data_IF_240065899494
#
_entry.id   IF_240065899494
#
_cell.length_a   1.000
_cell.length_b   1.000
_cell.length_c   1.000
_cell.angle_alpha   90.00
_cell.angle_beta   90.00
_cell.angle_gamma   90.00
#
_symmetry.space_group_name_H-M   'P 1'
#
loop_
_entity.id
_entity.type
_entity.pdbx_description
1 polymer ?
#
# COMPACT_ATOMS: atom_id res chain seq x y z
N UNK A 1 9.07 -28.09 0.10
CA UNK A 1 10.22 -27.84 0.06
C UNK A 1 10.98 -26.45 -0.80
N UNK A 2 10.07 -25.49 -0.59
CA UNK A 2 10.60 -24.41 -1.56
C UNK A 2 11.55 -23.21 -0.61
N UNK A 3 10.57 -23.58 0.84
CA UNK A 3 11.60 -22.80 1.96
C UNK A 3 13.14 -23.06 1.66
N UNK A 4 13.42 -24.04 1.36
CA UNK A 4 15.17 -24.25 1.99
C UNK A 4 15.85 -23.12 0.22
N UNK A 5 15.49 -23.13 -0.75
CA UNK A 5 15.33 -22.72 -1.63
C UNK A 5 15.82 -20.82 -1.41
N UNK A 6 14.53 -20.13 -0.93
CA UNK A 6 14.83 -18.91 -0.41
C UNK A 6 15.90 -19.11 0.43
N UNK A 7 16.30 -19.34 1.36
CA UNK A 7 17.10 -19.62 2.69
C UNK A 7 18.65 -19.37 1.60
N UNK A 8 19.15 -20.21 0.82
CA UNK A 8 20.62 -19.95 -0.09
C UNK A 8 20.57 -19.37 -1.10
N UNK A 9 19.92 -18.19 -1.18
CA UNK A 9 20.40 -16.72 -1.68
C UNK A 9 20.90 -16.03 -0.30
N UNK A 10 22.47 -15.88 -0.17
CA UNK A 10 23.36 -15.36 0.39
C UNK A 10 22.73 -14.19 1.13
N UNK A 11 22.56 -14.06 2.14
CA UNK A 11 22.68 -12.60 2.62
C UNK A 11 24.10 -12.50 2.77
N UNK A 12 24.59 -11.68 2.48
CA UNK A 12 25.95 -11.57 2.29
C UNK A 12 26.07 -10.00 2.55
N UNK A 13 25.34 -9.03 2.46
CA UNK A 13 25.03 -7.47 2.62
C UNK A 13 24.48 -7.45 4.41
N UNK A 14 25.21 -6.45 4.64
CA UNK A 14 25.27 -6.55 6.32
C UNK A 14 24.16 -5.38 5.82
N UNK A 15 22.46 -5.78 5.38
CA UNK A 15 21.54 -4.93 5.36
C UNK A 15 21.25 -4.11 6.45
N UNK A 16 21.19 -2.60 6.39
CA UNK A 16 20.79 -1.87 7.43
C UNK A 16 19.37 -2.04 8.07
N UNK A 17 18.49 -2.04 6.60
CA UNK A 17 17.26 -2.40 6.63
C UNK A 17 16.46 -3.76 6.35
N UNK A 18 15.36 -4.09 7.10
CA UNK A 18 14.82 -5.33 6.77
C UNK A 18 13.76 -5.25 5.48
N UNK A 19 12.88 -4.68 5.79
CA UNK A 19 11.74 -4.38 5.03
C UNK A 19 11.86 -2.78 4.56
N UNK A 20 11.87 -2.47 3.20
CA UNK A 20 11.40 -1.36 2.35
C UNK A 20 9.75 -1.75 2.15
N UNK A 21 8.75 -0.76 2.17
CA UNK A 21 7.60 -0.80 1.94
C UNK A 21 7.38 0.64 1.02
N UNK A 22 6.41 0.44 0.31
CA UNK A 22 6.76 1.69 -1.27
C UNK A 22 5.25 1.49 -1.52
N UNK A 23 4.51 2.63 -1.31
CA UNK A 23 2.99 2.30 -1.50
C UNK A 23 2.34 4.01 -1.22
N UNK A 24 1.08 4.13 -1.32
CA UNK A 24 0.17 5.42 -1.05
C UNK A 24 0.64 5.98 0.69
N UNK A 25 0.65 6.80 0.52
CA UNK A 25 1.13 7.81 2.34
C UNK A 25 -0.30 8.19 2.40
N UNK A 26 -1.20 7.65 3.13
CA UNK A 26 -2.81 8.21 3.39
C UNK A 26 -2.63 8.70 4.63
N UNK A 27 -3.57 9.32 4.91
CA UNK A 27 -3.78 9.85 6.55
C UNK A 27 -5.31 9.20 6.91
N UNK A 28 -5.26 8.53 7.69
CA UNK A 28 -6.92 7.53 7.92
C UNK A 28 -7.21 8.95 8.97
N UNK A 29 -8.70 9.48 8.65
CA UNK A 29 -9.53 10.50 9.18
C UNK A 29 -10.63 9.84 9.97
N UNK A 30 -10.72 9.24 11.23
CA UNK A 30 -11.76 8.13 11.84
C UNK A 30 -12.11 9.04 13.06
N UNK A 31 -13.92 8.96 12.24
CA UNK A 31 -14.94 9.73 12.78
C UNK A 31 -16.25 8.12 13.17
N UNK A 32 -16.74 8.67 14.28
CA UNK A 32 -17.89 7.92 14.66
C UNK A 32 -19.35 9.10 13.77
N UNK A 33 -20.27 8.43 13.60
CA UNK A 33 -21.24 8.59 13.11
C UNK A 33 -22.80 8.10 13.30
N UNK A 34 -23.99 8.49 12.55
CA UNK A 34 -24.93 7.45 12.44
C UNK A 34 -25.27 7.47 10.99
N UNK A 35 -26.04 6.54 10.54
CA UNK A 35 -26.86 6.61 9.63
C UNK A 35 -27.21 8.00 8.92
N UNK A 36 -27.86 8.90 9.84
CA UNK A 36 -28.59 9.77 8.90
C UNK A 36 -27.02 10.88 8.75
N UNK A 37 -26.33 10.92 8.95
CA UNK A 37 -24.98 11.34 8.90
C UNK A 37 -24.61 10.59 7.38
N UNK A 38 -24.97 9.38 6.98
CA UNK A 38 -24.30 8.68 5.49
C UNK A 38 -25.31 9.40 4.50
N UNK A 39 -26.67 9.11 5.18
CA UNK A 39 -27.34 9.93 4.26
C UNK A 39 -27.91 11.60 3.67
N UNK A 40 -27.67 12.24 4.64
CA UNK A 40 -27.31 13.56 4.50
C UNK A 40 -25.87 13.87 3.10
N UNK A 41 -25.22 12.86 3.61
CA UNK A 41 -23.81 13.13 3.22
C UNK A 41 -23.62 12.69 1.37
N UNK A 42 -24.68 11.15 1.75
CA UNK A 42 -25.03 10.67 0.18
C UNK A 42 -24.17 9.55 0.73
N UNK A 43 -23.79 9.55 1.04
CA UNK A 43 -22.50 7.60 1.20
C UNK A 43 -23.12 6.71 1.61
N UNK A 44 -22.65 5.77 0.57
CA UNK A 44 -23.07 4.31 0.86
C UNK A 44 -22.70 3.54 2.00
N UNK A 45 -23.14 3.31 2.70
CA UNK A 45 -23.04 2.12 4.15
C UNK A 45 -22.11 1.25 3.59
N UNK A 46 -21.08 1.07 4.29
CA UNK A 46 -19.83 -0.23 4.31
C UNK A 46 -19.43 -0.49 2.66
N UNK A 47 -18.90 1.58 2.44
CA UNK A 47 -18.45 1.40 0.80
C UNK A 47 -17.23 1.88 1.24
N UNK A 48 -16.18 1.82 0.03
CA UNK A 48 -15.32 2.61 -0.11
C UNK A 48 -15.36 3.50 -1.61
N UNK A 49 -15.02 5.08 -1.20
CA UNK A 49 -15.37 5.28 -2.58
C UNK A 49 -14.28 6.34 -2.66
N UNK A 50 -13.87 6.66 -3.88
CA UNK A 50 -12.56 7.98 -4.00
C UNK A 50 -13.35 8.68 -4.30
N UNK A 51 -13.25 10.35 -3.67
CA UNK A 51 -13.60 11.52 -4.13
C UNK A 51 -12.95 12.49 -4.10
N UNK A 52 -13.25 13.48 -4.72
CA UNK A 52 -12.38 14.73 -4.93
C UNK A 52 -11.92 15.44 -3.61
N UNK A 53 -11.03 16.45 -3.68
CA UNK A 53 -10.60 17.26 -2.97
C UNK A 53 -11.62 18.45 -1.80
N UNK A 54 -12.43 18.56 -2.58
CA UNK A 54 -13.55 19.52 -2.24
C UNK A 54 -14.46 18.66 -1.44
N UNK A 55 -15.02 17.26 -1.90
CA UNK A 55 -15.83 16.70 -0.82
C UNK A 55 -15.22 16.54 0.15
N UNK A 56 -13.93 15.79 0.30
CA UNK A 56 -13.29 15.46 0.93
C UNK A 56 -13.04 16.47 2.14
N UNK A 57 -12.92 17.60 1.85
CA UNK A 57 -12.94 18.37 2.75
C UNK A 57 -14.28 19.21 3.26
N UNK A 58 -15.49 19.05 2.99
CA UNK A 58 -16.60 19.27 3.03
C UNK A 58 -17.17 17.99 4.35
N UNK A 59 -16.48 16.95 3.92
CA UNK A 59 -16.89 15.78 5.26
C UNK A 59 -16.08 16.29 6.37
N UNK A 60 -15.05 16.13 6.33
CA UNK A 60 -13.93 16.87 7.26
C UNK A 60 -14.44 17.63 8.16
N UNK A 61 -14.87 18.56 7.30
CA UNK A 61 -15.78 20.03 8.26
C UNK A 61 -17.13 19.83 8.83
N UNK A 62 -17.12 18.49 8.91
CA UNK A 62 -19.04 18.15 9.16
C UNK A 62 -18.41 17.43 10.51
N UNK A 63 -17.26 16.62 10.50
CA UNK A 63 -17.00 15.45 11.77
C UNK A 63 -17.07 16.26 12.66
N UNK A 64 -17.39 15.36 13.77
CA UNK A 64 -17.03 15.55 15.58
C UNK A 64 -16.18 14.37 16.12
N UNK A 65 -14.91 15.45 16.59
CA UNK A 65 -13.67 14.95 17.22
C UNK A 65 -13.56 13.78 16.38
N UNK A 66 -12.24 13.72 15.06
CA UNK A 66 -12.03 12.62 14.60
C UNK A 66 -10.54 12.23 15.01
N UNK A 67 -10.35 11.26 14.93
CA UNK A 67 -8.92 10.83 15.47
C UNK A 67 -8.65 10.89 13.88
N UNK A 68 -6.78 11.36 14.08
CA UNK A 68 -6.46 11.65 12.89
C UNK A 68 -4.97 10.53 12.81
N UNK A 69 -4.44 9.77 12.19
CA UNK A 69 -3.49 9.03 12.37
C UNK A 69 -3.39 8.53 10.75
N UNK A 70 -1.45 8.27 10.66
CA UNK A 70 -1.17 7.81 9.72
C UNK A 70 -1.73 6.24 9.09
N UNK A 71 -1.98 6.49 7.53
CA UNK A 71 -2.66 5.26 7.34
C UNK A 71 -1.92 4.75 5.41
N UNK A 72 -2.94 3.90 5.39
CA UNK A 72 -2.56 3.19 3.63
C UNK A 72 -1.45 1.75 4.26
N UNK A 73 -2.37 1.05 3.22
CA UNK A 73 -2.02 -0.37 3.29
C UNK A 73 -0.12 -1.06 3.49
N UNK A 74 0.48 -0.73 2.54
CA UNK A 74 1.68 -0.53 2.70
C UNK A 74 2.77 0.50 3.87
N UNK A 75 1.97 1.59 4.42
CA UNK A 75 2.27 2.39 5.42
C UNK A 75 1.85 1.57 7.10
N UNK A 76 0.98 0.62 7.03
CA UNK A 76 0.62 0.09 7.93
C UNK A 76 1.26 -1.30 7.81
N UNK A 77 2.08 -1.93 6.59
CA UNK A 77 2.63 -3.24 6.28
C UNK A 77 3.86 -2.37 7.56
N UNK A 78 4.57 -1.72 7.01
CA UNK A 78 6.10 -1.06 7.45
C UNK A 78 6.03 -0.67 9.02
N UNK A 79 4.73 -0.52 9.49
CA UNK A 79 4.43 -0.22 11.15
C UNK A 79 4.12 -1.49 12.03
N UNK A 80 3.44 -2.72 10.88
CA UNK A 80 3.35 -3.68 11.67
C UNK A 80 4.63 -4.50 11.87
N UNK A 81 6.11 -4.39 10.67
CA UNK A 81 7.35 -5.35 10.91
C UNK A 81 8.13 -4.34 11.86
N UNK A 82 7.74 -3.45 12.28
CA UNK A 82 8.26 -2.18 12.90
C UNK A 82 7.70 -3.16 14.64
N UNK A 83 6.92 -2.88 14.64
CA UNK A 83 6.05 -3.12 15.93
C UNK A 83 6.94 -4.75 16.31
N UNK A 84 6.88 -5.60 15.40
CA UNK A 84 7.49 -7.06 15.41
C UNK A 84 8.94 -7.22 15.94
N UNK A 85 9.42 -5.98 16.19
CA UNK A 85 10.88 -5.69 16.08
C UNK A 85 12.02 -5.68 15.03
N UNK A 86 11.69 -5.50 13.67
CA UNK A 86 12.57 -5.58 12.50
C UNK A 86 12.61 -3.81 11.82
N UNK A 87 14.05 -3.96 11.53
CA UNK A 87 13.81 -2.65 10.48
C UNK A 87 13.17 -2.55 9.56
N UNK A 88 12.13 -1.20 9.80
CA UNK A 88 10.91 -1.38 8.63
C UNK A 88 11.43 0.53 8.07
N UNK A 89 11.27 0.20 6.37
CA UNK A 89 11.46 1.71 6.13
C UNK A 89 10.19 1.97 5.20
N UNK A 90 9.87 2.79 5.01
CA UNK A 90 8.42 3.60 3.77
C UNK A 90 8.87 4.33 2.68
N UNK A 91 8.62 4.78 1.54
CA UNK A 91 8.43 5.43 0.71
C UNK A 91 7.59 5.74 -0.11
N UNK A 92 6.83 6.79 0.35
CA UNK A 92 5.49 7.35 -0.29
C UNK A 92 5.33 9.09 -0.41
N UNK A 93 4.36 9.27 -1.06
CA UNK A 93 4.31 10.91 -1.11
C UNK A 93 3.35 12.05 -0.57
N UNK A 94 3.80 13.06 0.54
CA UNK A 94 2.75 13.42 1.26
C UNK A 94 3.26 14.91 0.67
N UNK A 95 2.15 15.90 1.31
CA UNK A 95 2.45 17.46 1.19
C UNK A 95 2.80 17.98 2.17
N UNK A 96 4.23 18.97 2.03
CA UNK A 96 4.30 19.86 3.44
C UNK A 96 2.70 20.59 3.71
N UNK A 97 1.82 19.94 4.37
CA UNK A 97 0.97 20.60 5.33
C UNK A 97 0.77 19.93 6.36
N UNK A 98 -0.21 20.12 7.03
CA UNK A 98 -0.55 19.49 8.24
C UNK A 98 -1.00 17.90 8.48
N UNK A 99 -1.79 17.40 7.51
CA UNK A 99 -1.63 16.28 7.42
C UNK A 99 -0.54 15.42 6.66
N UNK A 100 0.45 15.57 5.59
CA UNK A 100 1.99 15.18 5.72
C UNK A 100 2.80 15.80 6.74
N UNK A 101 2.88 16.44 7.72
CA UNK A 101 3.25 16.45 9.13
C UNK A 101 3.25 15.23 9.95
N UNK A 102 1.72 15.27 10.05
CA UNK A 102 0.80 14.03 11.19
C UNK A 102 1.46 12.70 10.61
N UNK A 103 1.08 12.70 9.61
CA UNK A 103 2.05 11.38 8.96
C UNK A 103 3.31 10.93 9.18
N UNK A 104 4.33 11.75 8.99
CA UNK A 104 5.65 11.87 9.02
C UNK A 104 5.92 11.41 10.64
N UNK A 105 5.61 12.39 11.43
CA UNK A 105 5.24 12.39 12.88
C UNK A 105 5.36 11.02 13.49
N UNK A 106 3.74 10.60 13.22
CA UNK A 106 3.53 8.97 13.35
C UNK A 106 4.03 8.19 12.87
N UNK A 107 4.59 7.60 11.79
CA UNK A 107 5.31 6.68 11.19
C UNK A 107 6.19 6.38 11.64
N UNK A 108 7.39 7.64 12.10
CA UNK A 108 8.81 7.58 12.69
C UNK A 108 8.13 7.36 13.97
N UNK A 109 7.23 8.16 14.59
CA UNK A 109 7.28 7.47 15.99
C UNK A 109 7.16 6.69 16.53
N UNK A 110 6.94 5.66 15.37
CA UNK A 110 6.62 3.88 16.26
C UNK A 110 7.84 3.10 15.19
N UNK A 111 9.01 4.08 14.47
CA UNK A 111 10.11 3.40 14.04
C UNK A 111 10.53 2.94 12.87
N UNK A 112 9.40 3.56 12.13
CA UNK A 112 9.21 3.47 10.69
C UNK A 112 10.22 4.24 10.16
N UNK A 113 11.33 3.83 9.21
CA UNK A 113 12.63 5.35 8.74
C UNK A 113 11.57 5.60 7.67
N UNK A 114 11.18 7.24 7.57
CA UNK A 114 10.38 8.38 6.02
C UNK A 114 11.17 9.10 5.84
N UNK A 115 11.79 9.00 4.76
CA UNK A 115 12.92 10.07 4.42
C UNK A 115 12.56 11.04 3.06
N UNK A 116 11.12 10.49 2.50
CA UNK A 116 10.89 10.95 1.27
C UNK A 116 10.56 12.46 1.39
N UNK A 117 10.98 13.39 0.67
CA UNK A 117 11.00 14.88 0.54
C UNK A 117 9.05 15.21 0.43
N UNK A 118 9.14 15.90 1.57
CA UNK A 118 7.85 16.40 1.20
C UNK A 118 7.51 17.30 0.41
N UNK A 119 5.99 17.47 -0.57
CA UNK A 119 6.17 17.91 -2.16
C UNK A 119 5.58 19.37 -1.55
N UNK A 120 5.90 20.38 -1.92
CA UNK A 120 6.18 22.00 -2.08
C UNK A 120 4.74 22.34 -2.41
N UNK A 121 4.05 21.99 -3.99
CA UNK A 121 3.18 22.14 -4.60
C UNK A 121 2.27 21.24 -4.53
N UNK A 122 1.07 21.18 -5.80
CA UNK A 122 0.37 20.26 -5.82
C UNK A 122 -1.17 20.50 -5.06
N UNK A 123 -1.50 19.27 -4.52
CA UNK A 123 -2.91 18.70 -4.25
C UNK A 123 -2.36 17.93 -2.80
N UNK A 124 -3.13 18.45 -1.80
CA UNK A 124 -3.16 17.85 -0.33
C UNK A 124 -2.71 16.80 -0.09
N UNK A 125 -2.25 16.37 1.25
CA UNK A 125 -1.53 14.81 1.52
C UNK A 125 -2.97 14.08 1.50
N UNK A 126 -2.56 13.14 0.85
CA UNK A 126 -4.21 12.08 1.21
C UNK A 126 -4.78 11.85 2.47
N UNK A 127 -6.02 11.74 2.13
CA UNK A 127 -6.97 11.36 3.28
C UNK A 127 -7.57 10.59 3.25
N UNK A 128 -8.19 9.51 4.03
CA UNK A 128 -9.33 8.38 3.85
C UNK A 128 -10.43 9.10 4.95
N UNK A 129 -11.44 9.38 4.78
CA UNK A 129 -12.46 9.13 5.97
C UNK A 129 -13.14 8.46 6.47
N UNK A 130 -12.91 7.42 7.15
CA UNK A 130 -13.38 6.46 7.61
C UNK A 130 -14.81 6.61 8.63
N UNK A 131 -15.73 6.34 8.36
CA UNK A 131 -17.14 6.96 9.20
C UNK A 131 -17.42 5.41 9.61
N UNK A 132 -17.37 5.45 11.02
CA UNK A 132 -17.77 4.02 11.87
C UNK A 132 -19.56 4.31 12.28
N UNK A 133 -20.26 3.52 12.13
CA UNK A 133 -21.92 3.61 12.61
C UNK A 133 -21.66 2.41 14.01
N UNK A 134 -22.70 2.40 14.83
CA UNK A 134 -23.06 1.95 15.82
C UNK A 134 -23.09 0.56 15.72
N UNK A 135 -23.37 0.23 14.71
CA UNK A 135 -23.01 -1.79 13.91
C UNK A 135 -21.51 -1.72 14.25
N UNK A 136 -20.85 -0.92 13.82
CA UNK A 136 -19.37 -1.26 13.47
C UNK A 136 -19.27 -1.18 12.08
N UNK A 137 -20.36 -1.03 11.59
CA UNK A 137 -19.72 -0.73 9.63
C UNK A 137 -18.68 0.67 9.40
N UNK A 138 -18.19 0.79 8.36
CA UNK A 138 -17.19 0.97 8.13
C UNK A 138 -17.19 1.55 6.28
N UNK A 139 -17.45 3.25 6.59
CA UNK A 139 -17.44 3.65 5.27
C UNK A 139 -16.56 4.87 5.00
N UNK A 140 -15.98 4.52 3.72
CA UNK A 140 -14.50 5.04 3.66
C UNK A 140 -14.51 6.13 2.19
N UNK A 141 -13.96 7.30 2.45
CA UNK A 141 -13.99 8.12 1.40
C UNK A 141 -12.60 8.63 1.48
N UNK A 142 -12.19 8.06 0.25
CA UNK A 142 -10.68 8.53 0.34
C UNK A 142 -10.20 9.32 -0.57
N UNK A 143 -9.61 10.16 -0.75
CA UNK A 143 -9.11 11.27 -1.38
C UNK A 143 -7.66 11.34 -1.65
N UNK A 144 -7.05 11.04 -2.75
CA UNK A 144 -5.93 10.46 -2.88
C UNK A 144 -4.55 10.93 -2.65
N UNK A 145 -5.22 12.44 -3.18
CA UNK A 145 -3.98 13.56 -3.34
C UNK A 145 -2.37 13.51 -3.68
N UNK A 146 -1.81 13.76 -2.81
CA UNK A 146 -0.48 14.13 -2.94
C UNK A 146 0.76 12.70 -3.76
N UNK A 147 -0.50 11.59 -3.09
CA UNK A 147 0.19 10.52 -2.96
C UNK A 147 0.07 9.71 -4.04
N UNK A 148 -0.76 10.41 -5.17
CA UNK A 148 -0.71 9.54 -6.75
C UNK A 148 1.14 10.64 -7.61
N UNK A 149 1.44 11.77 -7.02
CA UNK A 149 2.55 12.03 -7.79
C UNK A 149 3.56 11.69 -7.32
N UNK A 150 3.66 10.48 -6.48
CA UNK A 150 5.12 9.44 -6.34
C UNK A 150 5.85 9.15 -7.78
N UNK A 151 7.05 9.37 -7.67
CA UNK A 151 8.07 9.05 -9.43
C UNK A 151 9.24 8.49 -9.20
N UNK A 152 9.74 8.26 -9.65
CA UNK A 152 11.51 7.83 -9.44
C UNK A 152 12.40 8.56 -8.42
N UNK A 153 11.90 9.97 -8.73
CA UNK A 153 12.99 10.68 -8.24
C UNK A 153 12.67 10.65 -6.53
N UNK A 154 11.66 10.44 -6.10
CA UNK A 154 11.26 10.21 -5.04
C UNK A 154 12.08 8.63 -4.48
N UNK A 155 12.57 8.11 -5.15
CA UNK A 155 13.48 6.66 -4.69
C UNK A 155 14.44 7.20 -3.75
N UNK A 156 14.47 6.68 -2.51
CA UNK A 156 15.97 6.58 -1.87
C UNK A 156 16.41 5.22 -2.38
N UNK A 157 17.37 4.97 -3.56
CA UNK A 157 18.63 4.14 -4.26
C UNK A 157 19.21 3.49 -3.14
N UNK A 158 19.38 3.87 -2.27
CA UNK A 158 20.66 3.21 -1.19
C UNK A 158 19.97 2.46 -0.25
N UNK A 159 18.30 3.13 0.01
CA UNK A 159 17.37 2.53 0.86
C UNK A 159 17.22 1.03 0.41
N UNK A 160 16.21 0.97 -1.17
CA UNK A 160 16.14 0.22 -1.28
C UNK A 160 17.58 -0.92 -1.85
N UNK A 161 18.33 -0.43 -2.23
CA UNK A 161 19.67 -1.30 -2.22
C UNK A 161 20.19 -2.04 -0.79
N UNK A 162 20.22 -1.35 0.00
CA UNK A 162 20.40 -1.71 1.47
C UNK A 162 18.68 -2.33 2.24
N UNK A 163 18.10 -2.83 1.32
CA UNK A 163 17.23 -3.48 2.22
C UNK A 163 17.17 -5.09 1.79
N UNK A 164 16.90 -5.96 2.76
CA UNK A 164 16.81 -7.50 2.44
C UNK A 164 15.36 -7.60 1.60
N UNK A 165 14.30 -6.93 1.33
CA UNK A 165 12.74 -7.31 1.02
C UNK A 165 12.27 -5.55 0.50
N UNK A 166 11.98 -5.50 -0.48
CA UNK A 166 11.08 -4.38 -1.09
C UNK A 166 9.88 -4.81 -1.31
N UNK A 167 9.05 -4.55 -0.61
CA UNK A 167 7.23 -4.37 -0.80
C UNK A 167 6.67 -3.79 -1.79
N UNK A 168 6.07 -3.88 -2.58
CA UNK A 168 5.39 -3.04 -3.47
C UNK A 168 3.66 -3.63 -3.20
N UNK A 169 3.41 -2.13 -3.11
CA UNK A 169 1.70 -1.80 -3.29
C UNK A 169 0.74 -1.90 -4.78
N UNK A 170 -0.02 -2.57 -4.82
CA UNK A 170 -0.17 -2.98 -6.06
C UNK A 170 -1.02 -1.42 -7.03
N UNK A 171 -1.97 -0.77 -5.82
CA UNK A 171 -2.51 0.96 -6.28
C UNK A 171 -1.34 1.68 -7.31
N UNK A 172 -0.07 1.37 -6.93
CA UNK A 172 0.83 2.13 -7.46
C UNK A 172 1.14 1.61 -9.10
N UNK A 173 -0.08 0.84 -9.73
CA UNK A 173 -0.16 0.84 -11.05
C UNK A 173 -1.08 1.57 -11.87
N UNK A 174 -1.73 2.30 -10.96
CA UNK A 174 -2.37 3.19 -11.50
C UNK A 174 -2.38 4.69 -11.68
N UNK A 175 -1.39 5.54 -11.08
CA UNK A 175 -0.71 6.55 -11.63
C UNK A 175 0.52 6.00 -12.62
N UNK A 176 0.89 6.79 -13.52
CA UNK A 176 1.49 6.30 -14.22
C UNK A 176 3.26 6.47 -14.14
N UNK A 177 3.46 7.65 -12.71
CA UNK A 177 4.59 7.94 -13.21
C UNK A 177 4.89 7.09 -11.40
N UNK A 178 3.89 6.87 -10.65
CA UNK A 178 4.09 5.86 -9.69
C UNK A 178 4.44 4.52 -10.01
N UNK A 179 3.93 3.71 -11.52
CA UNK A 179 4.18 2.60 -11.69
C UNK A 179 5.91 2.60 -12.35
N UNK A 180 6.11 3.44 -12.68
CA UNK A 180 7.54 3.92 -13.69
C UNK A 180 8.64 3.65 -12.43
N UNK A 181 8.01 4.47 -11.34
CA UNK A 181 8.89 4.54 -9.60
C UNK A 181 9.10 2.69 -9.35
N UNK A 182 7.46 2.17 -9.16
CA UNK A 182 7.36 1.15 -8.64
C UNK A 182 8.39 -0.45 -9.82
N UNK A 183 8.34 -0.25 -11.07
CA UNK A 183 9.34 -0.80 -11.48
C UNK A 183 11.10 -0.60 -11.50
N UNK A 184 11.22 0.61 -11.14
CA UNK A 184 12.75 1.07 -10.79
C UNK A 184 12.74 0.60 -9.40
N UNK A 185 12.22 0.57 -8.44
CA UNK A 185 12.13 0.16 -7.44
C UNK A 185 12.45 -1.26 -7.24
N UNK A 186 12.14 -1.97 -7.95
CA UNK A 186 12.26 -3.46 -8.19
C UNK A 186 13.29 -4.05 -8.92
N UNK A 187 13.79 -3.25 -10.12
CA UNK A 187 14.93 -3.39 -10.55
C UNK A 187 16.28 -3.07 -9.96
N UNK A 188 15.98 -2.16 -9.10
CA UNK A 188 17.51 -1.22 -7.96
C UNK A 188 17.10 -2.68 -6.59
N UNK A 189 16.25 -3.60 -6.59
CA UNK A 189 16.30 -4.75 -5.63
C UNK A 189 16.71 -5.66 -6.41
N UNK A 190 16.49 -6.00 -7.56
CA UNK A 190 16.88 -7.45 -8.07
C UNK A 190 18.35 -7.35 -8.77
N UNK A 191 18.91 -6.25 -9.11
CA UNK A 191 20.47 -5.81 -9.29
C UNK A 191 20.91 -6.14 -8.18
N UNK A 192 20.77 -5.69 -6.73
CA UNK A 192 21.88 -5.75 -5.71
C UNK A 192 20.83 -7.48 -5.07
N UNK A 193 20.36 -8.56 -5.61
CA UNK A 193 19.77 -9.88 -5.44
C UNK A 193 18.79 -9.79 -3.95
N UNK A 194 17.93 -8.50 -3.68
CA UNK A 194 16.86 -8.27 -2.58
C UNK A 194 15.88 -8.83 -3.06
N UNK A 195 15.11 -9.33 -2.19
CA UNK A 195 13.70 -9.43 -2.69
C UNK A 195 12.39 -8.99 -2.99
N UNK A 196 11.80 -8.87 -3.68
CA UNK A 196 11.12 -8.39 -4.08
C UNK A 196 9.27 -8.68 -4.11
N UNK A 197 8.72 -8.15 -2.78
CA UNK A 197 7.42 -9.05 -2.52
C UNK A 197 6.66 -7.77 -3.23
N UNK A 198 5.36 -8.60 -3.19
CA UNK A 198 3.99 -7.56 -3.47
C UNK A 198 2.64 -7.78 -3.29
N UNK A 199 1.45 -6.50 -3.11
CA UNK A 199 0.14 -7.12 -2.80
C UNK A 199 -0.59 -6.64 -3.78
N UNK A 200 -1.50 -7.17 -4.31
CA UNK A 200 -2.32 -7.26 -5.40
C UNK A 200 -3.46 -6.07 -5.09
N UNK A 201 -3.07 -5.76 -3.76
CA UNK A 201 -4.22 -4.38 -3.49
C UNK A 201 -5.85 -4.67 -3.19
N UNK A 202 -5.99 -4.70 -4.40
CA UNK A 202 -7.77 -4.79 -4.52
C UNK A 202 -7.92 -5.53 -6.39
N UNK A 203 -9.09 -6.29 -6.39
CA UNK A 203 -9.53 -6.88 -7.93
C UNK A 203 -10.02 -5.32 -8.86
N UNK A 204 -10.38 -4.42 -8.51
CA UNK A 204 -10.80 -3.61 -9.44
C UNK A 204 -9.55 -2.92 -10.23
N UNK A 205 -8.33 -2.66 -9.82
CA UNK A 205 -6.90 -2.57 -9.59
C UNK A 205 -6.18 -3.39 -10.79
N UNK A 206 -6.48 -4.76 -10.34
CA UNK A 206 -6.09 -5.70 -11.06
C UNK A 206 -6.60 -6.19 -12.24
N UNK A 207 -8.02 -5.70 -12.38
CA UNK A 207 -8.59 -5.84 -13.91
C UNK A 207 -8.44 -4.64 -14.50
N UNK A 208 -8.17 -3.57 -14.54
CA UNK A 208 -7.55 -2.24 -15.10
C UNK A 208 -5.73 -2.40 -15.32
N UNK A 209 -5.43 -3.53 -15.19
CA UNK A 209 -4.11 -3.56 -15.03
C UNK A 209 -3.12 -5.07 -15.76
N UNK A 210 -4.28 -5.85 -15.66
CA UNK A 210 -4.05 -7.26 -15.42
C UNK A 210 -2.92 -7.63 -16.08
N UNK A 211 -3.01 -7.65 -17.62
CA UNK A 211 -1.64 -7.99 -18.61
C UNK A 211 -0.30 -7.20 -17.69
N UNK A 212 -0.26 -5.82 -17.08
CA UNK A 212 1.22 -5.41 -16.69
C UNK A 212 1.30 -6.32 -15.20
N UNK A 213 0.11 -6.26 -14.25
CA UNK A 213 0.25 -7.37 -13.00
C UNK A 213 1.10 -8.93 -13.40
N UNK A 214 0.26 -9.77 -14.39
CA UNK A 214 1.08 -11.02 -15.10
C UNK A 214 2.47 -10.66 -15.25
N UNK A 215 3.02 -9.63 -16.28
CA UNK A 215 4.25 -9.38 -16.39
C UNK A 215 4.87 -9.10 -15.39
N UNK A 216 4.07 -8.43 -14.79
CA UNK A 216 5.54 -7.81 -13.59
C UNK A 216 5.94 -8.85 -12.57
N UNK A 217 5.12 -9.61 -12.35
CA UNK A 217 4.86 -10.59 -10.89
C UNK A 217 5.74 -11.37 -11.80
N UNK A 218 5.80 -12.04 -12.98
CA UNK A 218 6.39 -13.11 -13.47
C UNK A 218 8.25 -12.51 -13.17
N UNK A 219 8.19 -11.55 -13.95
CA UNK A 219 10.06 -10.71 -14.41
C UNK A 219 10.21 -10.72 -12.75
N UNK A 220 9.50 -10.04 -11.93
CA UNK A 220 10.22 -9.01 -10.83
C UNK A 220 9.82 -9.49 -9.86
N UNK A 221 8.85 -10.18 -9.21
CA UNK A 221 8.24 -10.33 -7.99
C UNK A 221 8.85 -11.86 -7.65
N UNK A 222 9.56 -12.26 -6.05
CA UNK A 222 9.54 -13.29 -5.32
C UNK A 222 8.74 -13.47 -4.21
N UNK A 223 8.05 -12.78 -4.30
CA UNK A 223 6.66 -13.49 -3.30
C UNK A 223 5.28 -12.49 -3.27
N UNK A 224 4.02 -13.09 -3.35
CA UNK A 224 3.19 -12.86 -4.34
C UNK A 224 2.27 -12.67 -2.91
N UNK A 225 1.34 -11.18 -2.38
CA UNK A 225 0.39 -11.22 -1.25
C UNK A 225 -0.87 -11.13 -2.35
N UNK A 226 -2.17 -11.65 -1.99
CA UNK A 226 -3.32 -11.86 -2.81
C UNK A 226 -4.26 -12.06 -1.30
N UNK A 227 -5.52 -11.78 -2.23
CA UNK A 227 -6.85 -12.13 -1.55
C UNK A 227 -7.63 -13.34 -2.23
N UNK A 228 -8.65 -14.09 -1.96
CA UNK A 228 -9.10 -15.18 -2.99
C UNK A 228 -9.79 -14.10 -4.22
N UNK A 229 -10.37 -13.02 -3.87
CA UNK A 229 -10.71 -12.19 -4.98
C UNK A 229 -10.21 -11.54 -6.22
N UNK A 230 -9.41 -11.21 -5.59
CA UNK A 230 -7.72 -10.17 -6.30
C UNK A 230 -7.16 -11.27 -7.50
N UNK A 231 -6.80 -12.86 -7.01
CA UNK A 231 -6.16 -14.22 -7.77
C UNK A 231 -6.82 -14.40 -8.46
N UNK A 232 -7.70 -14.53 -8.22
CA UNK A 232 -9.18 -15.19 -9.35
C UNK A 232 -9.24 -13.83 -10.50
N UNK A 233 -9.65 -12.64 -10.08
CA UNK A 233 -9.13 -11.67 -10.86
C UNK A 233 -8.12 -11.24 -12.00
N UNK A 234 -7.16 -11.43 -11.08
CA UNK A 234 -6.05 -11.67 -12.25
C UNK A 234 -5.62 -12.78 -13.29
N UNK A 235 -6.39 -13.95 -13.12
CA UNK A 235 -6.17 -14.99 -13.61
C UNK A 235 -7.57 -15.14 -14.64
N UNK A 236 -8.60 -14.43 -13.76
CA UNK A 236 -9.70 -14.87 -15.01
C UNK A 236 -10.25 -16.30 -14.31
N UNK A 237 -10.17 -16.80 -13.41
CA UNK A 237 -10.48 -18.06 -13.06
C UNK A 237 -11.01 -18.73 -12.01
N UNK A 238 -11.40 -19.55 -11.19
CA UNK A 238 -11.42 -20.58 -9.61
C UNK A 238 -10.32 -20.21 -9.28
N UNK A 239 -10.65 -20.35 -8.23
CA UNK A 239 -9.35 -20.08 -6.69
C UNK A 239 -8.30 -21.21 -7.03
N UNK A 240 -8.47 -22.72 -7.56
CA UNK A 240 -8.10 -24.02 -7.31
C UNK A 240 -7.06 -23.97 -9.01
N UNK A 241 -8.04 -23.59 -10.17
CA UNK A 241 -6.95 -22.77 -11.39
C UNK A 241 -5.80 -21.45 -11.10
N UNK A 242 -6.18 -21.06 -9.89
CA UNK A 242 -5.73 -19.51 -10.18
C UNK A 242 -4.63 -20.15 -9.21
N UNK A 243 -4.14 -20.83 -8.15
CA UNK A 243 -3.12 -21.82 -7.28
C UNK A 243 -2.40 -22.66 -7.98
N UNK A 244 -2.82 -23.15 -9.22
CA UNK A 244 -2.22 -23.80 -10.37
C UNK A 244 -1.01 -22.86 -11.18
N UNK A 245 -2.01 -21.36 -11.48
CA UNK A 245 -0.67 -20.56 -12.62
C UNK A 245 -0.21 -19.86 -11.69
N UNK A 246 -0.01 -19.71 -10.31
CA UNK A 246 0.61 -18.85 -9.74
C UNK A 246 1.80 -20.07 -9.00
N UNK A 247 1.90 -21.50 -9.28
CA UNK A 247 3.34 -22.44 -9.05
C UNK A 247 3.39 -22.63 -10.22
N UNK A 248 2.81 -22.72 -11.13
CA UNK A 248 3.69 -22.70 -12.74
C UNK A 248 4.58 -21.20 -12.60
N UNK A 249 4.27 -20.18 -12.52
CA UNK A 249 5.01 -18.95 -12.78
C UNK A 249 6.11 -19.57 -11.40
N UNK A 250 6.49 -20.26 -10.81
CA UNK A 250 7.38 -20.38 -9.54
C UNK A 250 7.36 -19.43 -8.51
N UNK A 251 6.37 -18.59 -7.82
CA UNK A 251 6.56 -17.27 -7.25
C UNK A 251 5.83 -17.98 -5.78
N UNK A 252 6.55 -17.71 -4.72
CA UNK A 252 6.10 -17.96 -3.27
C UNK A 252 4.90 -16.79 -3.46
N UNK A 253 3.50 -17.43 -2.67
CA UNK A 253 2.14 -16.86 -2.67
C UNK A 253 1.78 -17.09 -1.84
N UNK A 254 1.19 -16.13 -1.04
CA UNK A 254 0.32 -15.99 0.26
C UNK A 254 -1.31 -15.67 -0.12
N UNK A 255 -2.48 -16.40 0.11
CA UNK A 255 -3.63 -16.31 -0.47
C UNK A 255 -4.01 -16.04 0.81
N UNK A 256 -4.86 -15.08 1.33
CA UNK A 256 -5.74 -15.07 2.41
C UNK A 256 -7.60 -14.91 1.74
N UNK A 257 -7.76 -16.18 2.96
CA UNK A 257 -9.26 -16.39 2.39
C UNK A 257 -10.47 -15.52 3.40
N UNK A 258 -10.17 -14.24 3.69
CA UNK A 258 -10.76 -13.92 4.85
C UNK A 258 -11.11 -15.01 6.46
N UNK A 259 -12.21 -14.99 6.52
CA UNK A 259 -12.74 -15.79 7.76
C UNK A 259 -12.02 -17.43 8.12
N UNK A 260 -11.82 -17.62 6.68
CA UNK A 260 -11.13 -18.89 6.68
C UNK A 260 -9.51 -18.95 6.99
N UNK A 261 -8.71 -18.26 6.87
CA UNK A 261 -7.28 -18.02 7.26
C UNK A 261 -6.45 -17.10 6.12
#
# INVERSE_FOLDING_TARGET
>A
NNLSNLKEKKVTQNNSIDVTTIGNAIVDIIAQCNDNFLEEFKIIKASMDLIDEQRSKTLFDNLENPKIISGGSAANTAVGIAALGSKAAFIGKVKNDELGNTFKDDIQKVGVSFNTALESDGPRTASSIILVTPDAERSMNTFLGACVNLDVQDLDENLIKNSKIVYLEGYLFDPPKAKEAFIKAAEIAKNEQNLVSMTLSDSFCVERHRSDFISFIQNHVDILFCNEDEIKSLFECDLEASKSKVQEMGKETVITLGSKG
#
